data_IF_519566067397
#
_entry.id   IF_519566067397
#
_cell.length_a   1.000
_cell.length_b   1.000
_cell.length_c   1.000
_cell.angle_alpha   90.00
_cell.angle_beta   90.00
_cell.angle_gamma   90.00
#
_symmetry.space_group_name_H-M   'P 1'
#
loop_
_entity.id
_entity.type
_entity.pdbx_description
1 polymer ?
#
# COMPACT_ATOMS: atom_id res chain seq x y z
N UNK A 1 -4.26 -11.20 11.03
CA UNK A 1 -4.80 -9.62 11.69
C UNK A 1 -2.97 -9.26 11.24
N UNK A 2 -3.48 -8.31 10.14
CA UNK A 2 -1.94 -7.82 9.67
C UNK A 2 -1.55 -6.18 10.98
N UNK A 3 -0.88 -6.40 11.65
CA UNK A 3 -0.37 -5.03 12.59
C UNK A 3 0.30 -3.86 11.51
N UNK A 4 1.01 -4.00 11.04
CA UNK A 4 1.65 -3.65 9.55
C UNK A 4 1.96 -3.48 8.20
N UNK A 5 0.76 -3.05 7.43
CA UNK A 5 1.20 -3.33 6.05
C UNK A 5 2.73 -2.02 5.35
N UNK A 6 3.85 -2.93 4.89
CA UNK A 6 4.57 -2.39 3.89
C UNK A 6 4.55 -2.44 2.64
N UNK A 7 4.00 -1.46 1.91
CA UNK A 7 3.84 -1.29 0.71
C UNK A 7 4.97 -0.57 -0.34
N UNK A 8 6.32 -1.54 -0.81
CA UNK A 8 7.06 -0.66 -1.94
C UNK A 8 6.22 -0.34 -3.11
N UNK A 9 6.26 1.31 -3.54
CA UNK A 9 5.65 1.87 -4.25
C UNK A 9 7.16 2.79 -5.41
N UNK A 10 6.87 1.69 -6.61
CA UNK A 10 7.87 2.45 -7.47
C UNK A 10 7.24 3.64 -8.32
N UNK A 11 7.57 4.67 -8.68
CA UNK A 11 7.29 5.80 -9.58
C UNK A 11 7.15 5.17 -11.06
N UNK A 12 7.73 4.36 -11.10
CA UNK A 12 7.80 4.38 -12.76
C UNK A 12 6.50 3.87 -13.44
N UNK A 13 5.74 3.23 -12.26
CA UNK A 13 4.42 2.35 -12.79
C UNK A 13 3.21 3.06 -12.34
N UNK A 14 3.10 4.14 -12.51
CA UNK A 14 1.85 4.71 -12.00
C UNK A 14 0.00 4.02 -12.22
N UNK A 15 0.58 3.61 -13.15
CA UNK A 15 -1.18 3.18 -13.66
C UNK A 15 -1.63 1.54 -12.78
N UNK A 16 -0.06 0.48 -12.53
CA UNK A 16 -0.45 -0.60 -11.76
C UNK A 16 -0.31 0.01 -10.56
N UNK A 17 0.19 0.73 -10.15
CA UNK A 17 0.57 1.23 -8.51
C UNK A 17 -1.03 2.29 -8.01
N UNK A 18 -1.59 2.52 -8.89
CA UNK A 18 -3.31 2.89 -8.06
C UNK A 18 -3.87 1.96 -8.12
N UNK A 19 -4.13 0.85 -8.38
CA UNK A 19 -4.82 -0.55 -7.74
C UNK A 19 -4.28 -1.43 -6.67
N UNK A 20 -3.06 -1.04 -6.65
CA UNK A 20 -2.25 -1.99 -5.24
C UNK A 20 -2.85 -0.60 -3.93
N UNK A 21 -2.43 0.56 -4.27
CA UNK A 21 -2.25 1.43 -3.40
C UNK A 21 -4.01 1.48 -2.48
N UNK A 22 -5.27 1.50 -3.77
CA UNK A 22 -6.00 1.17 -3.35
C UNK A 22 -6.56 0.17 -1.93
N UNK A 23 -6.06 -1.28 -2.66
CA UNK A 23 -6.08 -2.67 -2.44
C UNK A 23 -5.48 -2.33 -0.63
N UNK A 24 -4.01 -2.36 -0.86
CA UNK A 24 -3.78 -1.64 0.42
C UNK A 24 -4.55 -1.14 1.69
N UNK A 25 -5.27 0.31 1.43
CA UNK A 25 -6.12 1.36 1.76
C UNK A 25 -7.07 0.82 2.09
N UNK A 26 -7.52 0.14 1.25
CA UNK A 26 -9.10 -0.63 1.79
C UNK A 26 -8.82 -1.95 3.13
N UNK A 27 -7.84 -3.04 2.91
CA UNK A 27 -7.05 -3.74 3.38
C UNK A 27 -6.69 -2.85 5.17
N UNK A 28 -5.92 -1.92 5.13
CA UNK A 28 -5.76 -1.57 6.69
C UNK A 28 -6.99 -0.52 7.02
N UNK A 29 -7.44 -0.44 6.78
CA UNK A 29 -9.11 0.36 7.05
C UNK A 29 -9.83 -0.71 7.74
N UNK A 30 -9.97 -2.17 6.78
CA UNK A 30 -10.89 -3.03 7.63
C UNK A 30 -10.82 -3.82 8.51
N UNK A 31 -8.67 -3.99 8.55
CA UNK A 31 -8.35 -4.36 9.49
C UNK A 31 -7.64 -3.65 10.92
N UNK A 32 -7.43 -2.09 10.18
CA UNK A 32 -7.44 -0.96 11.28
C UNK A 32 -6.39 -1.03 11.42
N UNK A 33 -5.12 -1.50 10.41
CA UNK A 33 -3.96 -1.57 10.15
C UNK A 33 -3.15 -0.23 9.90
N UNK A 34 -1.95 -0.10 10.04
CA UNK A 34 -1.60 0.81 9.57
C UNK A 34 -0.19 0.63 8.47
N UNK A 35 -0.34 1.77 7.07
CA UNK A 35 0.00 1.31 5.64
C UNK A 35 1.28 2.57 5.89
N UNK A 36 2.47 1.89 6.07
CA UNK A 36 3.92 2.93 5.27
C UNK A 36 3.74 2.38 3.90
N UNK A 37 3.81 3.41 3.18
CA UNK A 37 4.56 3.42 1.66
C UNK A 37 5.94 3.78 1.50
N UNK A 38 6.82 2.56 1.09
CA UNK A 38 8.15 3.20 1.12
C UNK A 38 8.61 3.28 -0.80
N UNK A 39 9.17 4.34 -0.74
CA UNK A 39 10.06 4.43 -2.02
C UNK A 39 11.31 3.81 -2.15
N UNK A 40 11.40 2.95 -3.58
CA UNK A 40 12.49 2.54 -3.39
C UNK A 40 12.77 3.41 -4.90
N UNK A 41 13.89 3.88 -4.72
CA UNK A 41 14.57 4.73 -6.00
C UNK A 41 15.42 4.22 -6.63
#
# INVERSE_FOLDING_TARGET
MYKKILMPVDVFEMNLSDKAVRHAANLAKAEGASITLVRLC
#
